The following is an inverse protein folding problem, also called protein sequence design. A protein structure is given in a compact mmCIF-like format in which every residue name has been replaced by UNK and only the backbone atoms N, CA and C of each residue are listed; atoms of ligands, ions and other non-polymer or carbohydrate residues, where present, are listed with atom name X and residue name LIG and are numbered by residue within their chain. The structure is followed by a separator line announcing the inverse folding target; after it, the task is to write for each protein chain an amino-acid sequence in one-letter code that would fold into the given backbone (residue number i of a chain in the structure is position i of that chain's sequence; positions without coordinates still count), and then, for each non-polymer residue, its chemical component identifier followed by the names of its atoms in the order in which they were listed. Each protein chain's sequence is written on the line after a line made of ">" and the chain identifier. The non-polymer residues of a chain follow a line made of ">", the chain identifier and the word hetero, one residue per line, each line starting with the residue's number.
data_IF_806466952852
#
_entry.id   IF_806466952852
#
_cell.length_a   1.000
_cell.length_b   1.000
_cell.length_c   1.000
_cell.angle_alpha   90.00
_cell.angle_beta   90.00
_cell.angle_gamma   90.00
#
_symmetry.space_group_name_H-M   'P 1'
#
loop_
_entity.id
_entity.type
_entity.pdbx_description
1 polymer ?
#
# COMPACT_ATOMS: atom_id res chain seq x y z
N UNK A 1 5.67 4.75 33.05
CA UNK A 1 5.32 5.75 31.85
C UNK A 1 4.78 5.27 30.63
N UNK A 2 3.47 6.05 30.57
CA UNK A 2 2.56 5.84 29.23
C UNK A 2 3.78 5.63 27.83
N UNK A 3 3.43 4.57 27.37
CA UNK A 3 4.33 4.58 26.13
C UNK A 3 3.41 5.38 24.98
N UNK A 4 3.97 6.14 24.18
CA UNK A 4 3.64 6.86 23.12
C UNK A 4 2.81 6.08 21.67
N UNK A 5 1.29 6.73 21.65
CA UNK A 5 1.18 5.41 21.00
C UNK A 5 0.65 6.39 19.52
N UNK A 6 1.75 7.11 19.42
CA UNK A 6 1.14 7.94 17.94
C UNK A 6 2.17 6.92 16.41
N UNK A 7 2.38 6.22 16.70
CA UNK A 7 3.16 5.45 15.92
C UNK A 7 2.51 4.44 14.95
N UNK A 8 1.18 4.52 15.64
CA UNK A 8 0.21 3.66 14.75
C UNK A 8 -1.16 4.76 13.62
N UNK A 9 -0.87 6.05 14.10
CA UNK A 9 -1.02 6.80 12.87
C UNK A 9 -0.40 7.69 12.03
N UNK A 10 1.00 7.10 12.12
CA UNK A 10 2.44 7.25 10.96
C UNK A 10 2.44 5.72 10.20
N UNK A 11 1.81 5.00 10.45
CA UNK A 11 2.10 3.99 9.48
C UNK A 11 2.03 3.89 8.06
N UNK A 12 0.87 4.47 8.22
CA UNK A 12 0.11 4.88 6.60
C UNK A 12 1.28 5.72 5.63
N UNK A 13 1.73 6.89 6.01
CA UNK A 13 2.53 8.02 5.85
C UNK A 13 4.22 7.40 4.96
N UNK A 14 4.21 6.37 6.27
CA UNK A 14 5.49 5.61 6.40
C UNK A 14 5.73 4.34 5.46
N UNK A 15 4.55 3.79 4.69
CA UNK A 15 4.72 3.16 3.95
C UNK A 15 4.47 2.87 2.95
N UNK A 16 3.57 4.30 2.35
CA UNK A 16 3.32 5.35 1.35
C UNK A 16 4.63 5.74 0.89
N UNK A 17 5.28 6.26 1.48
CA UNK A 17 6.69 6.97 0.96
C UNK A 17 7.57 5.52 0.67
N UNK A 18 7.98 4.93 1.35
CA UNK A 18 8.59 3.70 1.26
C UNK A 18 7.67 3.26 -0.45
N UNK A 19 6.91 2.62 -0.51
CA UNK A 19 6.45 2.29 -1.87
C UNK A 19 6.49 3.38 -2.82
N UNK A 20 6.28 4.90 -2.49
CA UNK A 20 6.62 5.58 -3.58
C UNK A 20 8.08 5.15 -4.29
N UNK A 21 8.86 5.61 -3.49
CA UNK A 21 10.26 5.94 -3.55
C UNK A 21 10.77 4.13 -4.54
N UNK A 22 10.50 3.49 -3.88
CA UNK A 22 10.69 1.83 -4.40
C UNK A 22 10.37 1.64 -5.97
N UNK A 23 8.85 2.12 -5.78
CA UNK A 23 8.33 1.95 -7.32
C UNK A 23 9.22 3.19 -8.43
N UNK A 24 9.53 3.94 -7.67
CA UNK A 24 9.74 4.77 -8.84
C UNK A 24 11.30 4.74 -9.21
N UNK A 25 11.74 4.32 -8.57
CA UNK A 25 13.28 3.68 -8.58
C UNK A 25 12.83 2.82 -9.65
N UNK A 26 12.48 1.83 -9.39
CA UNK A 26 11.85 0.20 -10.38
C UNK A 26 11.68 0.62 -11.79
N UNK A 27 10.29 1.25 -11.55
CA UNK A 27 9.38 1.49 -12.77
C UNK A 27 9.31 2.83 -13.61
N UNK A 28 10.34 4.26 -13.55
CA UNK A 28 10.13 5.29 -13.75
C UNK A 28 10.47 5.59 -15.42
N UNK A 29 11.54 4.36 -15.43
CA UNK A 29 12.44 4.13 -17.20
C UNK A 29 11.12 4.22 -17.63
N UNK A 30 10.48 2.81 -17.16
CA UNK A 30 9.34 1.89 -18.60
C UNK A 30 7.96 2.87 -18.16
N UNK A 31 7.74 4.01 -17.15
CA UNK A 31 6.37 4.63 -17.38
C UNK A 31 6.72 5.80 -16.53
N UNK A 32 6.94 6.92 -17.89
CA UNK A 32 7.70 8.36 -17.16
C UNK A 32 6.71 9.01 -16.39
N UNK A 33 5.12 8.43 -16.58
CA UNK A 33 4.16 9.24 -16.32
C UNK A 33 3.22 8.41 -15.02
N UNK A 34 3.99 7.74 -14.76
CA UNK A 34 3.06 7.10 -13.55
C UNK A 34 3.30 7.76 -12.23
N UNK A 35 1.46 7.47 -12.22
CA UNK A 35 1.75 8.57 -10.92
C UNK A 35 1.23 7.34 -9.67
N UNK A 36 2.08 7.76 -8.07
CA UNK A 36 1.15 6.97 -7.30
C UNK A 36 0.67 8.20 -6.10
N UNK A 37 -0.96 7.64 -5.50
CA UNK A 37 -1.35 8.31 -4.90
C UNK A 37 -2.18 7.59 -3.69
N UNK A 38 -2.29 8.08 -2.27
CA UNK A 38 -3.25 7.58 -1.57
C UNK A 38 -4.70 8.18 -1.24
N UNK A 39 -5.21 9.11 -2.60
CA UNK A 39 -6.33 9.66 -2.36
C UNK A 39 -6.94 9.22 -3.62
N UNK A 40 -8.21 9.00 -3.30
CA UNK A 40 -9.31 8.73 -3.98
C UNK A 40 -9.78 9.58 -5.14
N UNK A 41 -9.61 11.24 -4.71
CA UNK A 41 -10.04 11.97 -5.48
C UNK A 41 -9.55 12.02 -6.97
N UNK A 42 -11.05 12.15 -7.60
CA UNK A 42 -10.67 12.48 -8.97
C UNK A 42 -9.92 13.82 -9.38
N UNK A 43 -8.84 13.60 -10.45
CA UNK A 43 -8.23 14.48 -10.95
C UNK A 43 -8.95 14.60 -12.76
N UNK A 44 -8.47 15.98 -13.19
CA UNK A 44 -9.32 16.40 -14.04
C UNK A 44 -8.38 15.76 -15.60
N UNK A 45 -7.23 15.39 -15.41
CA UNK A 45 -6.26 15.05 -16.00
C UNK A 45 -5.48 13.80 -15.82
N UNK A 46 -6.49 12.92 -15.37
CA UNK A 46 -5.71 11.75 -14.90
C UNK A 46 -4.60 11.08 -15.90
N UNK A 47 -3.26 10.63 -15.06
CA UNK A 47 -2.12 10.09 -15.81
C UNK A 47 -2.11 8.65 -15.72
N UNK A 48 -1.50 7.53 -16.48
CA UNK A 48 -1.89 6.51 -16.51
C UNK A 48 -0.15 5.72 -16.47
N UNK A 49 0.17 4.54 -15.70
CA UNK A 49 -0.87 4.40 -15.12
C UNK A 49 -0.70 4.98 -13.82
N UNK A 50 -1.91 4.82 -13.01
CA UNK A 50 -1.98 5.05 -11.56
C UNK A 50 -1.65 3.99 -10.60
N UNK A 51 -1.32 4.00 -9.63
CA UNK A 51 -0.95 3.45 -8.50
C UNK A 51 -1.80 3.86 -7.33
N UNK A 52 -3.00 3.42 -6.84
CA UNK A 52 -3.77 4.02 -5.77
C UNK A 52 -3.87 3.10 -4.39
N UNK A 53 -2.98 3.67 -3.31
CA UNK A 53 -2.96 2.80 -2.46
C UNK A 53 -4.04 3.41 -0.80
N UNK A 54 -4.27 2.30 -0.82
CA UNK A 54 -6.04 2.44 0.23
C UNK A 54 -5.46 1.69 1.20
N UNK A 55 -5.83 2.47 2.30
CA UNK A 55 -5.59 1.68 3.76
C UNK A 55 -7.12 1.76 4.61
N UNK A 56 -7.25 0.01 4.24
CA UNK A 56 -8.26 -0.46 5.03
C UNK A 56 -7.92 -0.14 6.66
N UNK A 57 -9.19 -0.06 6.99
CA UNK A 57 -9.54 0.08 8.97
C UNK A 57 -8.75 -1.20 9.64
N UNK A 58 -7.73 -0.63 10.15
CA UNK A 58 -6.99 -1.72 10.99
C UNK A 58 -7.46 -1.93 12.20
N UNK A 59 -6.92 -3.16 12.69
CA UNK A 59 -7.45 -3.70 14.27
C UNK A 59 -6.11 -3.63 15.23
N UNK A 60 -6.54 -3.27 16.24
CA UNK A 60 -5.42 -3.57 17.54
C UNK A 60 -5.38 -5.09 17.52
N UNK A 61 -4.36 -5.57 17.88
CA UNK A 61 -3.95 -6.56 18.53
C UNK A 61 -3.01 -7.36 19.42
N UNK A 62 -2.88 -7.90 20.54
CA UNK A 62 -1.99 -7.90 21.62
C UNK A 62 -2.41 -7.39 23.14
N UNK A 63 -4.00 -6.59 23.35
CA UNK A 63 -3.96 -5.82 24.07
C UNK A 63 -3.35 -6.47 25.22
N UNK A 64 -2.86 -5.47 26.33
CA UNK A 64 -2.23 -5.82 27.49
C UNK A 64 -3.32 -5.46 28.40
N UNK A 65 -3.00 -6.03 29.81
CA UNK A 65 -4.04 -6.17 31.05
C UNK A 65 -4.54 -4.54 31.27
N UNK A 66 -3.57 -3.86 31.38
CA UNK A 66 -4.41 -2.05 31.31
C UNK A 66 -5.30 -1.66 29.98
N UNK A 67 -4.82 -2.33 28.92
CA UNK A 67 -5.73 -1.80 27.96
C UNK A 67 -4.81 -0.25 27.12
N UNK A 68 -4.38 0.30 27.63
CA UNK A 68 -3.60 1.45 27.49
C UNK A 68 -2.94 1.69 26.41
N UNK A 69 -1.60 0.54 25.98
CA UNK A 69 -0.87 0.66 25.19
C UNK A 69 -1.14 0.11 23.75
N UNK A 70 -1.27 0.24 23.02
CA UNK A 70 -1.06 0.14 21.65
C UNK A 70 0.44 -0.86 20.95
N UNK A 71 -0.21 -2.39 21.14
CA UNK A 71 1.12 -3.24 21.15
C UNK A 71 1.23 -3.79 19.67
N UNK A 72 0.05 -3.58 19.20
CA UNK A 72 0.61 -4.50 17.46
C UNK A 72 -1.00 -3.97 16.48
N UNK A 73 -0.83 -3.90 15.46
CA UNK A 73 -1.87 -3.36 14.69
C UNK A 73 -1.83 -4.55 13.40
N UNK A 74 -2.92 -5.04 12.99
CA UNK A 74 -2.99 -5.35 11.70
C UNK A 74 -3.43 -4.50 10.57
N UNK A 75 -2.58 -4.36 10.07
CA UNK A 75 -2.60 -2.81 9.01
C UNK A 75 -3.29 -3.84 7.57
N UNK A 76 -3.92 -3.53 6.73
CA UNK A 76 -4.48 -3.88 5.34
C UNK A 76 -3.90 -3.16 3.96
N UNK A 77 -3.39 -3.20 3.79
CA UNK A 77 -3.48 -2.21 2.15
C UNK A 77 -4.37 -2.87 1.33
N UNK A 78 -5.23 -1.90 0.22
CA UNK A 78 -5.85 -2.16 -0.57
C UNK A 78 -4.91 -1.46 -2.00
N UNK A 79 -4.53 -2.20 -2.98
CA UNK A 79 -3.62 -1.72 -3.92
C UNK A 79 -4.63 -1.64 -5.13
N UNK A 80 -4.64 -0.61 -6.09
CA UNK A 80 -5.73 -0.42 -7.22
C UNK A 80 -4.67 -0.13 -8.53
N UNK A 81 -4.41 -0.77 -9.26
CA UNK A 81 -3.28 -0.06 -10.03
C UNK A 81 -4.28 0.53 -11.44
N UNK A 82 -4.44 1.23 -12.41
CA UNK A 82 -5.49 1.61 -13.45
C UNK A 82 -4.44 2.27 -14.88
N UNK A 83 -4.65 1.22 -15.76
CA UNK A 83 -3.92 1.49 -16.51
C UNK A 83 -5.05 1.97 -17.81
N UNK A 84 -4.60 3.14 -19.05
CA UNK A 84 -5.12 2.83 -20.02
C UNK A 84 -4.49 2.48 -21.74
N UNK A 85 -3.85 1.23 -21.35
CA UNK A 85 -3.37 0.60 -22.43
C UNK A 85 -3.85 -0.85 -22.61
N UNK A 86 -3.80 -1.59 -21.19
CA UNK A 86 -4.14 -2.70 -21.48
C UNK A 86 -4.58 -3.62 -19.85
N UNK A 87 -5.04 -4.48 -19.68
CA UNK A 87 -5.35 -5.08 -18.94
C UNK A 87 -3.72 -6.04 -17.96
N UNK A 88 -3.01 -6.48 -19.33
CA UNK A 88 -1.51 -7.21 -18.76
C UNK A 88 -0.70 -5.96 -18.27
N UNK A 89 -0.57 -4.50 -18.83
CA UNK A 89 0.25 -3.49 -17.97
C UNK A 89 -0.16 -3.42 -16.49
N UNK A 90 -1.72 -3.20 -16.39
CA UNK A 90 -2.14 -2.89 -14.96
C UNK A 90 -1.99 -3.95 -13.59
N UNK A 91 -1.83 -5.52 -14.43
CA UNK A 91 -1.49 -6.46 -13.76
C UNK A 91 0.04 -6.15 -13.29
N UNK A 92 1.14 -5.80 -14.58
CA UNK A 92 2.72 -5.72 -14.80
C UNK A 92 2.73 -4.65 -13.17
N UNK A 93 2.20 -3.97 -13.26
CA UNK A 93 2.45 -2.61 -12.28
C UNK A 93 2.32 -3.41 -10.77
N UNK A 94 0.69 -3.58 -10.64
CA UNK A 94 0.46 -4.04 -9.72
C UNK A 94 1.51 -5.00 -9.14
N UNK A 95 1.79 -6.21 -9.37
CA UNK A 95 2.56 -7.19 -9.17
C UNK A 95 4.10 -6.29 -8.79
N UNK A 96 4.47 -5.22 -8.92
CA UNK A 96 5.74 -4.97 -8.76
C UNK A 96 5.38 -3.79 -7.71
N UNK A 97 4.28 -3.67 -7.13
CA UNK A 97 4.30 -2.77 -5.97
C UNK A 97 3.67 -4.12 -5.09
N UNK A 98 3.13 -5.54 -5.20
CA UNK A 98 3.17 -6.23 -4.11
C UNK A 98 4.85 -6.87 -3.96
N UNK A 99 5.49 -6.66 -4.33
CA UNK A 99 6.87 -7.22 -4.31
C UNK A 99 7.40 -6.15 -3.73
N UNK A 100 7.13 -4.79 -3.85
CA UNK A 100 7.50 -3.72 -2.63
C UNK A 100 6.85 -4.65 -1.31
N UNK A 101 5.59 -4.55 -1.27
CA UNK A 101 4.77 -5.29 0.01
C UNK A 101 5.91 -6.25 0.36
N UNK A 102 5.84 -7.28 -0.12
CA UNK A 102 6.41 -8.68 0.03
C UNK A 102 8.19 -8.33 0.85
N UNK A 103 8.60 -7.45 0.48
CA UNK A 103 9.72 -6.91 1.33
C UNK A 103 9.11 -5.92 2.01
N UNK A 104 8.60 -5.66 2.79
CA UNK A 104 7.65 -5.22 4.30
C UNK A 104 7.02 -6.23 5.02
N UNK A 105 7.51 -7.72 3.97
CA UNK A 105 7.07 -8.06 4.95
C UNK A 105 5.36 -8.75 5.30
N UNK A 106 4.63 -7.85 4.22
CA UNK A 106 3.28 -8.14 4.13
C UNK A 106 2.66 -9.66 3.54
N UNK A 107 1.85 -10.01 3.88
CA UNK A 107 1.07 -11.53 3.36
C UNK A 107 0.16 -10.87 2.11
N UNK A 108 -0.01 -11.39 0.98
CA UNK A 108 -0.89 -11.51 0.15
C UNK A 108 -2.03 -11.93 0.41
N UNK A 109 -3.20 -11.16 0.94
CA UNK A 109 -4.78 -12.23 0.94
C UNK A 109 -5.42 -11.80 -0.03
N UNK A 110 -5.47 -10.99 -1.16
CA UNK A 110 -6.49 -10.84 -1.86
C UNK A 110 -5.42 -10.90 -3.13
N UNK A 111 -5.12 -11.83 -4.26
CA UNK A 111 -4.51 -11.68 -5.50
C UNK A 111 -5.14 -10.87 -6.70
N UNK A 112 -4.65 -10.42 -7.24
CA UNK A 112 -4.68 -9.15 -8.47
C UNK A 112 -6.15 -10.05 -9.26
N UNK A 113 -6.95 -9.33 -8.95
CA UNK A 113 -8.73 -8.95 -9.86
C UNK A 113 -8.57 -7.75 -10.36
N UNK A 114 -9.38 -8.19 -12.03
CA UNK A 114 -9.49 -8.03 -13.05
C UNK A 114 -10.50 -7.10 -12.75
N UNK A 115 -10.86 -5.49 -13.19
CA UNK A 115 -12.08 -4.90 -12.96
C UNK A 115 -11.82 -3.85 -14.40
N UNK A 116 -12.65 -4.42 -15.31
CA UNK A 116 -13.46 -3.09 -16.58
C UNK A 116 -13.76 -2.22 -15.96
N UNK A 117 -13.50 -0.75 -16.58
CA UNK A 117 -13.62 0.48 -16.24
C UNK A 117 -14.52 0.73 -18.24
N UNK A 118 -14.98 1.92 -18.31
CA UNK A 118 -15.33 2.09 -19.85
C UNK A 118 -14.16 2.63 -20.64
N UNK A 119 -13.38 3.00 -20.49
CA UNK A 119 -11.78 3.12 -21.02
C UNK A 119 -10.47 2.97 -20.15
N UNK A 120 -10.43 2.11 -19.33
CA UNK A 120 -9.23 1.98 -18.35
C UNK A 120 -9.51 0.00 -17.97
N UNK A 121 -8.34 -0.12 -17.34
CA UNK A 121 -8.08 -1.19 -17.19
C UNK A 121 -7.31 -1.54 -15.49
N UNK A 122 -8.07 -2.13 -14.61
CA UNK A 122 -7.90 -1.93 -13.43
C UNK A 122 -7.39 -3.35 -12.97
N UNK A 123 -6.61 -3.25 -11.83
CA UNK A 123 -6.09 -4.71 -11.00
C UNK A 123 -6.05 -4.08 -9.90
N UNK A 124 -6.72 -5.19 -8.83
CA UNK A 124 -6.58 -4.75 -7.37
C UNK A 124 -6.27 -5.83 -6.57
N UNK A 125 -5.33 -5.60 -5.64
CA UNK A 125 -4.91 -6.68 -4.86
C UNK A 125 -5.24 -6.28 -3.15
N UNK A 126 -4.85 -6.91 -2.26
CA UNK A 126 -4.86 -6.65 -0.54
C UNK A 126 -3.63 -7.59 -0.22
N UNK A 127 -3.52 -6.70 0.49
CA UNK A 127 -2.24 -7.35 1.59
C UNK A 127 -2.08 -6.65 3.11
N UNK A 128 -1.83 -7.38 3.71
CA UNK A 128 -2.14 -7.27 5.06
C UNK A 128 -0.45 -7.46 6.34
N UNK A 129 -0.46 -6.81 7.47
CA UNK A 129 0.85 -7.30 7.91
C UNK A 129 0.22 -7.07 9.38
N UNK A 130 0.53 -8.03 10.37
CA UNK A 130 0.75 -7.46 11.54
C UNK A 130 2.49 -6.81 12.24
N UNK A 131 2.23 -5.56 12.82
CA UNK A 131 2.87 -4.69 12.69
C UNK A 131 2.62 -4.07 14.34
N UNK A 132 4.00 -4.40 15.06
CA UNK A 132 4.74 -3.77 16.39
C UNK A 132 4.99 -2.83 16.64
N UNK A 133 4.59 -2.23 17.63
CA UNK A 133 5.20 -1.07 17.98
C UNK A 133 6.85 -0.61 17.82
N UNK A 134 7.45 -1.92 18.11
CA UNK A 134 8.89 -1.27 17.88
C UNK A 134 9.23 -1.92 16.39
N UNK A 135 8.35 -2.53 15.44
CA UNK A 135 8.91 -2.52 14.05
C UNK A 135 8.38 -1.77 12.87
N UNK A 136 8.00 -0.04 13.80
CA UNK A 136 7.06 1.03 12.53
C UNK A 136 8.86 1.02 12.33
N UNK A 137 9.87 1.73 12.99
CA UNK A 137 10.87 2.23 12.48
C UNK A 137 12.14 1.06 11.29
N UNK A 138 11.62 0.06 11.00
CA UNK A 138 12.15 -1.04 10.50
C UNK A 138 11.51 -1.44 9.22
N UNK A 139 10.22 -1.41 8.93
CA UNK A 139 9.30 -1.51 7.96
C UNK A 139 10.26 -1.08 6.48
N UNK A 140 11.05 -0.49 6.50
CA UNK A 140 11.34 -0.13 4.94
C UNK A 140 12.96 -0.53 4.83
N UNK A 141 13.41 -1.56 6.20
CA UNK A 141 14.50 -2.44 6.24
C UNK A 141 14.62 -3.81 5.50
N UNK A 142 15.45 -4.22 4.54
CA UNK A 142 14.93 -5.51 3.14
C UNK A 142 15.61 -6.55 3.99
#
# INVERSE_FOLDING_TARGET
>A
MAKDNSWVFGIESTIFTIVEKRISEKLSDDYPDLYITNSDKNTDDPVFPTIYLHELPGSEQGNDLEGKDINAVMETFQVEVTSARSQQEAKKVLAEVLMVFKEMRFQITAMPEFKSGDETYRSIARCRRLIGASECDTLGNK
#
